data_IF_448420978045
#
_entry.id   IF_448420978045
#
_cell.length_a   1.000
_cell.length_b   1.000
_cell.length_c   1.000
_cell.angle_alpha   90.00
_cell.angle_beta   90.00
_cell.angle_gamma   90.00
#
_symmetry.space_group_name_H-M   'P 1'
#
loop_
_entity.id
_entity.type
_entity.pdbx_description
1 polymer ?
#
# COMPACT_ATOMS: atom_id res chain seq x y z
N UNK A 1 7.78 17.09 -2.32
CA UNK A 1 7.14 16.81 -0.68
C UNK A 1 6.24 17.98 -0.58
N UNK A 2 4.89 18.00 -0.60
CA UNK A 2 4.15 18.69 0.03
C UNK A 2 3.52 17.91 1.32
N UNK A 3 3.68 18.88 2.62
CA UNK A 3 3.35 18.50 4.16
C UNK A 3 3.03 19.54 4.47
N UNK A 4 1.94 19.46 5.24
CA UNK A 4 1.24 20.78 6.11
C UNK A 4 0.86 21.72 5.06
N UNK A 5 0.73 21.56 4.32
CA UNK A 5 -0.10 22.90 3.49
C UNK A 5 -1.50 22.46 3.27
N UNK A 6 -2.07 22.67 3.84
CA UNK A 6 -3.46 21.77 3.95
C UNK A 6 -4.57 22.75 2.78
N UNK A 7 -3.58 24.13 2.88
CA UNK A 7 -4.84 25.11 1.51
C UNK A 7 -4.53 24.31 0.38
N UNK A 8 -2.95 24.12 0.28
CA UNK A 8 -2.85 23.75 -1.25
C UNK A 8 -3.20 22.27 -1.45
N UNK A 9 -3.12 21.05 -0.86
CA UNK A 9 -3.67 20.25 -0.47
C UNK A 9 -4.94 19.97 -1.06
N UNK A 10 -6.38 20.86 -0.35
CA UNK A 10 -7.28 21.10 -0.72
C UNK A 10 -7.90 21.80 -2.50
N UNK A 11 -6.80 22.63 -2.77
CA UNK A 11 -6.48 23.07 -4.10
C UNK A 11 -6.21 22.01 -5.02
N UNK A 12 -6.01 20.72 -4.97
CA UNK A 12 -5.26 19.91 -5.35
C UNK A 12 -5.89 19.86 -7.28
N UNK A 13 -7.14 19.96 -7.28
CA UNK A 13 -7.61 20.34 -8.33
C UNK A 13 -6.93 21.47 -9.29
N UNK A 14 -6.00 22.04 -8.91
CA UNK A 14 -5.41 23.33 -9.96
C UNK A 14 -3.72 22.73 -9.60
N UNK A 15 -3.01 21.42 -9.56
CA UNK A 15 -2.08 21.35 -8.93
C UNK A 15 -1.27 21.03 -10.42
N UNK A 16 -1.65 20.60 -11.67
CA UNK A 16 -1.60 20.66 -12.83
C UNK A 16 -0.35 19.64 -13.09
N UNK A 17 -0.19 18.47 -12.25
CA UNK A 17 0.69 18.07 -11.97
C UNK A 17 1.71 17.01 -13.22
N UNK A 18 0.51 16.96 -14.29
CA UNK A 18 1.00 16.54 -15.53
C UNK A 18 1.80 17.30 -16.46
N UNK A 19 1.91 18.75 -16.26
CA UNK A 19 2.18 19.43 -16.61
C UNK A 19 3.84 19.54 -16.24
N UNK A 20 4.47 18.14 -15.50
CA UNK A 20 5.15 18.43 -14.45
C UNK A 20 6.17 16.91 -15.33
N UNK A 21 6.73 16.63 -16.83
CA UNK A 21 6.80 15.35 -17.05
C UNK A 21 8.26 14.02 -16.54
N UNK A 22 8.96 15.50 -16.08
CA UNK A 22 10.19 14.75 -15.14
C UNK A 22 10.16 14.64 -13.29
N UNK A 23 8.34 14.42 -13.02
CA UNK A 23 8.31 14.23 -11.96
C UNK A 23 8.10 12.71 -11.15
N UNK A 24 8.99 12.30 -10.86
CA UNK A 24 9.53 10.84 -10.45
C UNK A 24 9.13 10.51 -9.31
N UNK A 25 9.16 11.57 -8.44
CA UNK A 25 8.94 11.08 -6.88
C UNK A 25 8.03 12.55 -5.99
N UNK A 26 6.74 11.79 -5.57
CA UNK A 26 5.81 12.53 -4.92
C UNK A 26 5.28 12.42 -3.29
N UNK A 27 5.43 13.09 -2.59
CA UNK A 27 5.08 12.51 -0.83
C UNK A 27 4.08 13.77 -0.67
N UNK A 28 3.10 13.29 -0.46
CA UNK A 28 2.19 14.30 -0.26
C UNK A 28 1.56 13.76 1.64
N UNK A 29 1.53 14.70 2.53
CA UNK A 29 0.77 14.27 3.84
C UNK A 29 -0.35 15.59 3.93
N UNK A 30 -1.39 15.04 4.71
CA UNK A 30 -2.42 15.63 5.22
C UNK A 30 -2.22 15.44 6.73
N UNK A 31 -3.61 16.15 7.21
CA UNK A 31 -4.39 15.89 8.27
C UNK A 31 -5.25 14.82 8.50
N UNK A 32 -5.74 14.55 6.99
CA UNK A 32 -7.06 13.93 7.01
C UNK A 32 -8.36 14.69 7.12
N UNK A 33 -8.51 15.83 6.78
CA UNK A 33 -9.04 16.75 6.54
C UNK A 33 -9.68 17.25 5.50
N UNK A 34 -8.89 16.48 4.06
CA UNK A 34 -9.04 16.56 2.56
C UNK A 34 -10.43 16.50 2.02
N UNK A 35 -11.26 17.46 1.53
CA UNK A 35 -12.35 17.31 0.80
C UNK A 35 -12.40 16.70 -0.63
N UNK A 36 -13.62 15.85 -0.63
CA UNK A 36 -13.92 15.32 -1.58
C UNK A 36 -14.28 16.70 -2.65
N UNK A 37 -13.34 16.56 -3.89
CA UNK A 37 -13.52 17.64 -5.16
C UNK A 37 -15.13 17.19 -6.03
N UNK A 38 -16.49 17.97 -5.65
CA UNK A 38 -17.14 18.13 -6.35
C UNK A 38 -16.95 18.79 -7.56
N UNK A 39 -18.12 18.27 -8.76
CA UNK A 39 -18.22 19.03 -10.15
C UNK A 39 -17.06 18.31 -10.98
N UNK A 40 -16.90 17.08 -10.66
CA UNK A 40 -16.24 16.32 -11.86
C UNK A 40 -15.32 16.72 -12.72
N UNK A 41 -14.66 17.42 -12.03
CA UNK A 41 -13.17 17.98 -11.89
C UNK A 41 -11.83 17.04 -11.39
N UNK A 42 -11.60 15.47 -12.02
CA UNK A 42 -10.75 14.92 -11.21
C UNK A 42 -9.30 15.82 -10.92
N UNK A 43 -8.89 15.33 -10.45
CA UNK A 43 -7.12 15.87 -10.39
C UNK A 43 -6.32 14.56 -10.79
N UNK A 44 -5.62 14.70 -11.50
CA UNK A 44 -4.58 13.55 -11.61
C UNK A 44 -3.09 13.16 -11.23
N UNK A 45 -2.64 12.09 -10.94
CA UNK A 45 -1.33 11.80 -11.00
C UNK A 45 -0.67 11.86 -11.97
N UNK A 46 0.46 12.40 -12.15
CA UNK A 46 1.34 12.15 -13.62
C UNK A 46 1.75 10.61 -13.79
N UNK A 47 1.53 10.10 -14.81
CA UNK A 47 2.18 8.56 -15.14
C UNK A 47 3.35 8.01 -14.79
N UNK A 48 4.05 9.46 -14.69
CA UNK A 48 5.84 9.14 -15.15
C UNK A 48 6.02 9.05 -13.10
N UNK A 49 5.11 8.78 -12.51
CA UNK A 49 5.32 8.77 -10.94
C UNK A 49 6.41 7.55 -10.74
N UNK A 50 7.54 7.06 -10.16
CA UNK A 50 7.86 6.26 -9.95
C UNK A 50 7.96 6.13 -8.30
N UNK A 51 7.71 6.78 -7.68
CA UNK A 51 7.61 6.99 -6.31
C UNK A 51 7.08 7.74 -5.64
N UNK A 52 5.33 7.13 -4.97
CA UNK A 52 4.85 7.89 -4.04
C UNK A 52 4.54 7.39 -2.58
N UNK A 53 4.73 9.03 -1.87
CA UNK A 53 4.15 8.35 -0.34
C UNK A 53 2.62 9.38 -0.05
N UNK A 54 1.75 8.55 0.15
CA UNK A 54 0.65 8.98 0.78
C UNK A 54 0.17 8.96 2.27
N UNK A 55 -0.07 10.32 3.06
CA UNK A 55 0.38 10.15 4.23
C UNK A 55 -1.10 10.69 4.47
N UNK A 56 -2.76 10.24 5.42
CA UNK A 56 -3.91 10.75 5.58
C UNK A 56 -4.71 12.00 4.51
N UNK A 57 -4.43 11.00 2.90
CA UNK A 57 -4.97 11.72 1.68
C UNK A 57 -6.71 10.92 1.73
N UNK A 58 -7.48 10.96 2.54
CA UNK A 58 -8.87 10.05 2.38
C UNK A 58 -9.94 9.90 1.52
N UNK A 59 -9.49 10.87 0.19
CA UNK A 59 -9.71 11.03 -0.95
C UNK A 59 -9.13 10.70 -1.89
N UNK A 60 -8.16 9.78 -1.29
CA UNK A 60 -7.57 8.77 -2.66
C UNK A 60 -7.94 7.52 -2.91
N UNK A 61 -8.03 7.18 -4.70
CA UNK A 61 -9.13 6.68 -4.64
C UNK A 61 -8.51 5.72 -6.05
N UNK A 62 -9.38 4.56 -6.01
CA UNK A 62 -8.57 4.03 -7.29
C UNK A 62 -8.20 4.21 -8.91
N UNK A 63 -9.24 5.50 -8.91
CA UNK A 63 -9.57 6.11 -9.90
C UNK A 63 -8.04 6.77 -10.22
N UNK A 64 -7.12 7.38 -9.05
CA UNK A 64 -5.51 8.18 -8.95
C UNK A 64 -5.17 7.44 -9.21
N UNK A 65 -5.15 5.96 -9.01
CA UNK A 65 -3.86 5.09 -9.06
C UNK A 65 -3.85 4.12 -10.09
N UNK A 66 -4.90 4.37 -11.33
CA UNK A 66 -4.99 3.60 -12.12
C UNK A 66 -4.19 3.70 -12.94
N UNK A 67 -3.48 4.57 -13.37
CA UNK A 67 -2.91 5.05 -14.87
C UNK A 67 -1.24 4.87 -13.92
N UNK A 68 -0.87 5.09 -12.79
CA UNK A 68 0.18 4.89 -12.87
C UNK A 68 1.26 3.56 -13.05
N UNK A 69 1.21 3.41 -13.78
CA UNK A 69 1.65 2.01 -14.51
C UNK A 69 3.41 1.95 -14.39
N UNK A 70 4.01 3.00 -13.99
CA UNK A 70 5.49 3.35 -14.41
C UNK A 70 5.64 3.09 -12.27
N UNK A 71 4.86 3.34 -11.72
CA UNK A 71 5.25 3.17 -9.80
C UNK A 71 5.78 2.35 -9.76
N UNK A 72 6.97 2.22 -9.04
CA UNK A 72 7.52 1.24 -8.53
C UNK A 72 7.90 1.13 -7.09
N UNK A 73 7.55 2.28 -6.01
CA UNK A 73 7.35 2.27 -4.65
C UNK A 73 6.40 3.08 -4.60
N UNK A 74 5.12 2.37 -3.50
CA UNK A 74 3.96 3.28 -3.19
C UNK A 74 4.20 2.79 -1.59
N UNK A 75 3.98 4.20 -0.49
CA UNK A 75 3.76 4.00 0.66
C UNK A 75 3.03 4.54 1.31
N UNK A 76 1.70 4.16 2.03
CA UNK A 76 0.73 4.66 2.41
C UNK A 76 0.20 4.54 3.78
N UNK A 77 -0.06 5.61 3.94
CA UNK A 77 0.02 5.36 5.83
C UNK A 77 -1.49 6.33 6.36
N UNK A 78 -1.90 5.89 7.48
CA UNK A 78 -3.03 6.35 7.92
C UNK A 78 -4.39 5.85 7.52
N UNK A 79 -5.78 6.51 7.98
CA UNK A 79 -6.94 5.86 7.58
C UNK A 79 -7.30 6.83 6.31
N UNK A 80 -7.25 5.71 5.28
CA UNK A 80 -7.62 6.17 3.70
C UNK A 80 -9.01 5.18 3.28
N UNK A 81 -10.34 5.32 3.63
CA UNK A 81 -11.10 4.15 3.84
C UNK A 81 -11.27 3.81 1.90
N UNK A 82 -10.91 4.60 0.97
CA UNK A 82 -11.23 4.38 0.08
C UNK A 82 -10.19 3.18 -0.80
N UNK A 83 -9.13 3.42 0.06
CA UNK A 83 -7.60 2.36 -0.47
C UNK A 83 -7.83 1.04 0.60
N UNK A 84 -8.42 1.26 1.66
CA UNK A 84 -8.66 0.03 2.80
C UNK A 84 -9.72 -0.92 1.27
N UNK A 85 -10.55 -0.27 0.67
CA UNK A 85 -11.82 -1.07 0.15
C UNK A 85 -11.17 -1.19 -1.18
N UNK A 86 -10.09 -0.44 -2.01
CA UNK A 86 -8.98 -1.42 -2.57
C UNK A 86 -8.01 -2.38 -2.43
N UNK A 87 -7.43 -2.20 -0.96
CA UNK A 87 -6.99 -3.63 -0.29
C UNK A 87 -8.23 -4.77 -0.52
N UNK A 88 -8.62 -4.67 0.06
CA UNK A 88 -10.05 -6.02 0.26
C UNK A 88 -10.64 -6.23 -1.07
N UNK A 89 -10.80 -5.39 -2.30
CA UNK A 89 -11.02 -5.79 -3.05
C UNK A 89 -10.22 -6.42 -4.17
N UNK A 90 -8.74 -6.26 -4.42
CA UNK A 90 -7.47 -6.32 -4.71
C UNK A 90 -7.29 -5.77 -6.15
N UNK A 91 -7.87 -4.58 -6.02
CA UNK A 91 -7.44 -3.59 -6.69
C UNK A 91 -5.72 -3.23 -7.45
N UNK A 92 -4.65 -3.56 -6.31
CA UNK A 92 -3.21 -3.39 -6.77
C UNK A 92 -3.22 -3.96 -7.91
N UNK A 93 -3.36 -4.92 -8.28
CA UNK A 93 -3.04 -6.17 -9.52
C UNK A 93 -2.72 -5.62 -10.29
N UNK A 94 -3.50 -4.20 -11.16
CA UNK A 94 -2.87 -3.12 -12.18
C UNK A 94 -1.66 -2.74 -12.30
N UNK A 95 -0.80 -2.33 -11.17
CA UNK A 95 -0.04 -1.66 -10.62
C UNK A 95 1.48 -2.52 -11.05
N UNK A 96 1.31 -3.08 -12.26
CA UNK A 96 2.85 -4.01 -12.53
C UNK A 96 4.06 -3.57 -12.88
N UNK A 97 4.12 -2.30 -12.42
CA UNK A 97 5.30 -1.95 -11.85
C UNK A 97 6.11 -1.77 -10.56
N UNK A 98 4.79 -2.02 -9.82
CA UNK A 98 5.49 -1.39 -8.33
C UNK A 98 5.87 -3.13 -7.40
N UNK A 99 7.56 -2.55 -7.48
CA UNK A 99 7.99 -3.54 -6.76
C UNK A 99 8.09 -3.67 -4.95
N UNK A 100 7.31 -2.54 -4.56
CA UNK A 100 7.49 -1.99 -3.24
C UNK A 100 6.07 -1.33 -2.53
N UNK A 101 5.56 -2.24 -1.65
CA UNK A 101 4.60 -1.89 -1.12
C UNK A 101 5.07 -1.43 0.77
N UNK A 102 4.45 -0.45 1.17
CA UNK A 102 4.57 0.10 2.35
C UNK A 102 2.71 0.40 3.04
N UNK A 103 2.25 -0.06 3.45
CA UNK A 103 0.87 -0.16 4.35
C UNK A 103 1.00 0.07 5.60
N UNK A 104 0.88 1.48 6.06
CA UNK A 104 1.37 1.53 7.73
C UNK A 104 -0.46 2.34 8.07
N UNK A 105 -0.63 1.95 9.50
CA UNK A 105 -1.71 2.66 10.05
C UNK A 105 -3.32 2.38 9.54
N UNK A 106 -3.23 1.11 9.11
CA UNK A 106 -4.44 0.31 8.22
C UNK A 106 -5.50 0.22 9.59
N UNK A 107 -6.15 0.67 10.70
CA UNK A 107 -6.93 -0.61 11.58
C UNK A 107 -7.90 -1.12 11.20
N UNK A 108 -8.58 -0.61 10.08
CA UNK A 108 -9.46 -1.71 9.60
C UNK A 108 -9.19 -2.83 8.58
N UNK A 109 -7.46 -3.10 8.68
CA UNK A 109 -7.38 -4.34 7.11
C UNK A 109 -7.37 -5.10 8.48
N UNK A 110 -8.34 -6.42 7.90
CA UNK A 110 -8.22 -7.50 8.74
C UNK A 110 -7.81 -9.04 7.89
N UNK A 111 -7.72 -8.57 6.37
CA UNK A 111 -6.82 -9.44 5.89
C UNK A 111 -6.29 -8.74 4.23
N UNK A 112 -5.31 -9.46 3.69
CA UNK A 112 -5.20 -9.02 2.41
C UNK A 112 -5.88 -10.15 1.20
N UNK A 113 -6.43 -9.83 0.41
CA UNK A 113 -7.43 -10.74 -0.44
C UNK A 113 -6.37 -11.35 -1.60
N UNK A 114 -6.82 -12.62 -2.00
CA UNK A 114 -5.81 -13.18 -2.89
C UNK A 114 -5.00 -13.04 -3.88
N UNK A 115 -5.92 -11.44 -4.74
CA UNK A 115 -5.72 -11.39 -5.90
C UNK A 115 -4.83 -9.54 -5.36
N UNK A 116 -4.89 -9.40 -4.09
CA UNK A 116 -4.61 -8.08 -3.86
C UNK A 116 -3.12 -7.48 -4.17
N UNK A 117 -2.26 -8.22 -4.54
CA UNK A 117 -0.95 -7.50 -4.75
C UNK A 117 -0.48 -7.68 -6.22
N UNK A 118 0.53 -7.00 -6.83
CA UNK A 118 0.81 -6.78 -7.92
C UNK A 118 1.45 -7.98 -7.63
N UNK A 119 2.17 -8.88 -9.19
CA UNK A 119 2.48 -9.85 -9.77
C UNK A 119 4.04 -9.39 -9.68
N UNK A 120 4.54 -8.16 -9.58
CA UNK A 120 5.72 -7.74 -9.51
C UNK A 120 6.35 -7.32 -8.21
N UNK A 121 5.42 -7.98 -7.25
CA UNK A 121 5.94 -6.75 -5.83
C UNK A 121 7.22 -8.19 -5.62
N UNK A 122 8.00 -7.57 -5.24
CA UNK A 122 9.08 -7.63 -4.53
C UNK A 122 9.09 -7.80 -2.96
N UNK A 123 9.11 -6.81 -2.45
CA UNK A 123 8.74 -6.05 -0.96
C UNK A 123 7.47 -5.61 -0.75
N UNK A 124 7.05 -6.20 0.63
CA UNK A 124 6.14 -5.87 1.43
C UNK A 124 5.65 -5.41 2.93
N UNK A 125 5.74 -4.56 3.04
CA UNK A 125 5.58 -4.11 4.15
C UNK A 125 4.50 -3.67 5.12
N UNK A 126 4.04 -4.12 6.17
CA UNK A 126 2.88 -3.58 6.95
C UNK A 126 3.04 -3.18 8.38
N UNK A 127 2.56 -2.27 8.82
CA UNK A 127 3.17 -1.70 10.11
C UNK A 127 1.66 -0.77 10.53
N UNK A 128 1.49 -1.40 12.44
CA UNK A 128 0.73 -0.60 12.91
C UNK A 128 -0.93 -1.37 12.41
N UNK A 129 -1.40 -2.23 11.87
CA UNK A 129 -2.54 -2.68 11.47
C UNK A 129 -3.28 -3.64 12.52
N UNK A 130 -3.78 -2.80 13.34
CA UNK A 130 -4.07 -3.76 14.56
C UNK A 130 -5.11 -4.97 14.34
N UNK A 131 -5.79 -4.96 13.54
CA UNK A 131 -6.85 -5.72 13.34
C UNK A 131 -6.39 -6.83 11.88
N UNK A 132 -5.40 -6.55 12.02
CA UNK A 132 -4.81 -7.83 10.80
C UNK A 132 -4.52 -9.26 11.27
N UNK A 133 -5.32 -10.06 11.24
CA UNK A 133 -5.59 -11.77 11.62
C UNK A 133 -4.82 -12.38 10.78
N UNK A 134 -4.42 -12.25 9.52
CA UNK A 134 -3.81 -13.39 8.35
C UNK A 134 -3.43 -12.76 7.26
N UNK A 135 -2.28 -13.63 6.28
CA UNK A 135 -2.26 -13.14 5.40
C UNK A 135 -3.13 -13.96 4.36
N UNK A 136 -2.97 -13.44 3.42
CA UNK A 136 -3.93 -14.46 2.22
C UNK A 136 -3.49 -15.77 2.23
N UNK A 137 -4.44 -16.71 2.43
CA UNK A 137 -4.31 -18.22 2.44
C UNK A 137 -3.49 -18.70 1.20
N UNK A 138 -4.10 -18.42 -0.20
CA UNK A 138 -3.07 -18.26 -1.33
C UNK A 138 -1.67 -17.78 -0.70
N UNK A 139 -0.57 -18.17 -1.80
CA UNK A 139 0.76 -17.24 -2.30
C UNK A 139 0.56 -15.94 -2.39
N UNK A 140 1.51 -15.61 -1.59
CA UNK A 140 1.95 -14.26 -1.77
C UNK A 140 2.42 -13.87 -3.11
N UNK A 141 3.01 -12.95 -4.22
CA UNK A 141 3.64 -12.89 -5.19
C UNK A 141 4.66 -13.51 -5.22
N UNK A 142 5.10 -14.63 -6.30
CA UNK A 142 5.89 -15.61 -6.46
C UNK A 142 7.60 -14.69 -6.24
N UNK A 143 7.26 -13.51 -7.05
CA UNK A 143 8.75 -12.31 -6.71
C UNK A 143 8.48 -12.01 -5.40
N UNK A 144 8.06 -12.00 -4.42
CA UNK A 144 8.09 -11.12 -3.32
C UNK A 144 9.52 -11.83 -2.46
N UNK A 145 10.67 -11.06 -2.10
CA UNK A 145 11.75 -11.34 -1.52
C UNK A 145 11.81 -10.92 -0.53
N UNK A 146 11.01 -10.07 0.01
CA UNK A 146 10.94 -9.28 1.63
C UNK A 146 9.49 -9.24 1.78
N UNK A 147 9.26 -9.71 3.42
CA UNK A 147 7.92 -9.55 3.88
C UNK A 147 8.54 -8.87 5.57
N UNK A 148 7.90 -7.63 5.25
CA UNK A 148 8.17 -6.84 6.95
C UNK A 148 6.40 -6.73 7.39
N UNK A 149 6.22 -6.90 8.61
CA UNK A 149 4.94 -7.34 9.34
C UNK A 149 5.47 -6.92 11.00
N UNK A 150 4.79 -5.72 10.96
CA UNK A 150 5.39 -5.06 12.39
C UNK A 150 4.05 -4.31 13.39
N UNK A 151 4.05 -4.55 14.59
CA UNK A 151 3.26 -3.75 15.66
C UNK A 151 1.03 -4.47 15.23
N UNK A 152 1.15 -5.62 14.85
CA UNK A 152 0.33 -5.89 14.36
C UNK A 152 -0.52 -7.14 15.49
N UNK A 153 -1.07 -6.49 16.67
CA UNK A 153 -1.36 -7.39 17.34
C UNK A 153 -2.13 -8.69 17.76
N UNK A 154 -3.28 -8.36 16.67
CA UNK A 154 -4.19 -9.58 16.50
C UNK A 154 -3.42 -10.80 15.36
N UNK A 155 -2.58 -10.20 14.51
CA UNK A 155 -1.86 -11.14 13.70
C UNK A 155 -1.66 -12.47 14.20
N UNK A 156 -2.65 -13.93 14.07
CA UNK A 156 -2.41 -15.17 14.40
C UNK A 156 -1.74 -15.81 13.93
N UNK A 157 -1.43 -16.04 12.33
CA UNK A 157 -1.74 -16.73 11.55
C UNK A 157 -0.56 -16.53 10.12
N UNK A 158 0.34 -17.15 9.89
CA UNK A 158 1.21 -17.10 8.42
C UNK A 158 1.04 -18.28 7.88
N UNK A 159 -0.40 -18.12 6.86
CA UNK A 159 -0.75 -19.24 6.28
C UNK A 159 0.74 -20.50 5.40
N UNK A 160 0.03 -21.41 5.49
CA UNK A 160 1.48 -22.54 5.01
C UNK A 160 2.10 -22.44 3.53
N UNK A 161 1.13 -21.91 2.59
CA UNK A 161 1.46 -21.62 1.39
C UNK A 161 1.34 -20.30 0.95
N UNK A 162 1.14 -19.39 2.18
CA UNK A 162 1.19 -17.93 1.58
C UNK A 162 2.66 -17.47 1.35
N UNK A 163 3.93 -17.98 1.83
CA UNK A 163 5.49 -17.64 1.78
C UNK A 163 5.77 -17.70 0.57
N UNK A 164 6.11 -17.51 -0.94
CA UNK A 164 6.84 -18.00 -1.75
C UNK A 164 8.36 -18.15 -2.01
N UNK A 165 8.34 -19.19 -2.63
CA UNK A 165 10.13 -19.76 -2.30
C UNK A 165 11.04 -18.62 -2.61
N UNK A 166 10.87 -17.49 -3.22
CA UNK A 166 12.11 -16.32 -3.37
C UNK A 166 12.16 -15.65 -2.14
N UNK A 167 11.27 -15.77 -1.07
CA UNK A 167 11.27 -14.68 0.04
C UNK A 167 12.78 -14.96 0.70
N UNK A 168 13.14 -14.20 1.00
CA UNK A 168 14.86 -14.25 1.30
C UNK A 168 14.96 -13.38 3.09
N UNK A 169 13.98 -12.63 3.52
CA UNK A 169 13.65 -11.83 4.30
C UNK A 169 12.79 -12.07 4.99
N UNK A 170 12.52 -11.96 5.88
CA UNK A 170 11.40 -12.54 6.82
C UNK A 170 11.31 -11.21 8.19
N UNK A 171 10.89 -10.32 8.23
CA UNK A 171 10.86 -9.27 9.96
C UNK A 171 9.56 -9.49 10.28
N UNK A 172 9.54 -9.81 11.91
CA UNK A 172 8.02 -9.97 12.59
C UNK A 172 8.50 -9.30 13.67
N UNK A 173 7.98 -8.06 14.34
CA UNK A 173 7.92 -7.14 14.93
C UNK A 173 7.05 -7.04 15.94
N UNK A 174 7.19 -7.30 16.96
CA UNK A 174 5.61 -6.70 17.74
C UNK A 174 4.58 -7.25 17.22
N UNK A 175 4.46 -8.94 17.36
CA UNK A 175 2.91 -9.08 16.98
C UNK A 175 2.99 -10.21 17.63
N UNK A 176 2.15 -10.30 19.12
CA UNK A 176 2.38 -11.07 20.07
C UNK A 176 1.21 -12.01 20.02
N UNK A 177 0.51 -12.30 19.36
CA UNK A 177 -0.44 -13.56 19.23
C UNK A 177 -0.12 -14.26 17.95
N UNK A 178 0.80 -13.71 17.29
CA UNK A 178 1.68 -14.93 16.08
C UNK A 178 2.46 -15.89 16.79
N UNK A 179 2.17 -17.11 16.92
CA UNK A 179 2.27 -18.59 17.70
C UNK A 179 3.45 -19.34 17.02
N UNK A 180 3.62 -19.16 15.68
CA UNK A 180 4.49 -19.58 14.76
C UNK A 180 4.74 -19.85 13.54
N UNK A 181 5.71 -19.77 12.74
CA UNK A 181 5.95 -19.23 11.44
C UNK A 181 5.72 -20.68 10.44
N UNK A 182 5.54 -20.33 9.38
CA UNK A 182 5.12 -21.40 8.46
C UNK A 182 6.18 -22.16 8.12
N UNK A 183 6.46 -23.59 8.14
CA UNK A 183 7.38 -24.98 8.26
C UNK A 183 7.85 -24.76 6.88
N UNK A 184 7.30 -24.87 5.93
CA UNK A 184 8.04 -24.55 4.42
C UNK A 184 7.54 -23.05 3.37
N UNK A 185 8.77 -23.07 2.90
CA UNK A 185 8.84 -22.03 2.23
C UNK A 185 10.25 -21.00 2.68
N UNK A 186 10.61 -21.84 3.97
CA UNK A 186 12.00 -20.84 4.52
C UNK A 186 13.00 -21.20 3.37
N UNK A 187 13.68 -20.07 3.27
CA UNK A 187 15.21 -20.34 2.59
C UNK A 187 15.55 -21.58 3.33
N UNK A 188 16.53 -22.44 2.91
CA UNK A 188 17.28 -23.23 3.72
C UNK A 188 19.19 -22.62 3.92
#
# INVERSE_FOLDING_TARGET
MISECKKLVNSRKEWRLQRLPCLRELTIEHDGSDEEIVGGENWELPSSIQTLYIKNLKTLSSQHLKHLTSLQYLDIAGNLPQIQSMLEQGQFSHLTSLQSLVIMNFPNLQSLPESALPSSLSALSIYNSPNLQSLPESALPSSLSQLVISYCPNLQSLPESALPSSLSQLTIYNCPKLQSLPVKGMPS
#
